data_IF_694461303993
#
_entry.id   IF_694461303993
#
_cell.length_a   1.000
_cell.length_b   1.000
_cell.length_c   1.000
_cell.angle_alpha   90.00
_cell.angle_beta   90.00
_cell.angle_gamma   90.00
#
_symmetry.space_group_name_H-M   'P 1'
#
loop_
_entity.id
_entity.type
_entity.pdbx_description
1 polymer ?
#
# COMPACT_ATOMS: atom_id res chain seq x y z
N UNK A 1 -52.68 17.56 -25.41
CA UNK A 1 -50.94 18.14 -25.41
C UNK A 1 -50.64 17.22 -24.06
N UNK A 2 -49.81 16.22 -23.73
CA UNK A 2 -49.58 15.56 -22.92
C UNK A 2 -48.54 15.36 -22.78
N UNK A 3 -47.66 16.40 -21.51
CA UNK A 3 -46.11 16.11 -21.66
C UNK A 3 -45.73 14.78 -21.16
N UNK A 4 -44.63 14.23 -21.27
CA UNK A 4 -43.85 13.35 -20.91
C UNK A 4 -43.48 13.38 -19.31
N UNK A 5 -43.76 12.19 -18.65
CA UNK A 5 -42.87 12.42 -17.34
C UNK A 5 -41.29 11.67 -17.47
N UNK A 6 -40.35 12.15 -16.87
CA UNK A 6 -38.83 12.09 -16.94
C UNK A 6 -38.64 10.29 -16.38
N UNK A 7 -37.68 9.94 -17.09
CA UNK A 7 -37.63 8.52 -17.38
C UNK A 7 -36.68 8.59 -16.06
N UNK A 8 -36.81 8.22 -14.99
CA UNK A 8 -35.70 7.68 -13.90
C UNK A 8 -35.14 6.49 -14.13
N UNK A 9 -33.81 6.35 -14.76
CA UNK A 9 -33.05 5.47 -14.99
C UNK A 9 -32.32 4.92 -13.39
N UNK A 10 -32.50 4.36 -13.17
CA UNK A 10 -32.01 3.87 -11.71
C UNK A 10 -30.30 3.59 -12.13
N UNK A 11 -28.97 4.67 -11.40
CA UNK A 11 -27.65 4.69 -12.02
C UNK A 11 -27.47 3.33 -11.13
N UNK A 12 -27.13 2.29 -12.20
CA UNK A 12 -26.93 0.59 -12.51
C UNK A 12 -25.39 1.09 -11.54
N UNK A 13 -25.74 0.53 -10.35
CA UNK A 13 -24.60 0.06 -9.24
C UNK A 13 -23.84 -0.75 -10.26
N UNK A 14 -22.78 -1.17 -10.11
CA UNK A 14 -22.05 -2.55 -10.81
C UNK A 14 -22.59 -3.59 -10.01
N UNK A 15 -23.55 -5.00 -10.29
CA UNK A 15 -23.97 -6.04 -9.67
C UNK A 15 -23.03 -6.81 -8.98
N UNK A 16 -23.10 -6.92 -7.64
CA UNK A 16 -22.29 -7.52 -6.66
C UNK A 16 -21.13 -8.69 -7.09
N UNK A 17 -21.92 -9.61 -8.24
CA UNK A 17 -21.51 -10.60 -8.88
C UNK A 17 -20.51 -10.24 -9.68
N UNK A 18 -20.72 -9.14 -10.21
CA UNK A 18 -20.00 -8.55 -11.82
C UNK A 18 -18.64 -8.07 -11.38
N UNK A 19 -18.86 -7.31 -9.84
CA UNK A 19 -17.45 -6.29 -9.01
C UNK A 19 -17.00 -8.23 -8.30
N UNK A 20 -17.17 -9.04 -8.03
CA UNK A 20 -16.14 -10.53 -7.47
C UNK A 20 -15.63 -10.87 -8.49
N UNK A 21 -16.18 -10.74 -9.86
CA UNK A 21 -15.69 -11.87 -10.68
C UNK A 21 -14.42 -10.89 -11.07
N UNK A 22 -14.67 -9.40 -11.56
CA UNK A 22 -13.40 -8.29 -11.69
C UNK A 22 -12.44 -8.46 -10.58
N UNK A 23 -12.86 -8.35 -9.57
CA UNK A 23 -11.70 -9.05 -8.55
C UNK A 23 -11.11 -9.97 -8.53
N UNK A 24 -11.64 -11.16 -8.48
CA UNK A 24 -10.90 -12.33 -8.29
C UNK A 24 -10.18 -12.78 -9.67
N UNK A 25 -10.59 -12.33 -11.47
CA UNK A 25 -9.51 -11.89 -11.87
C UNK A 25 -8.33 -11.20 -11.97
N UNK A 26 -8.56 -9.96 -11.49
CA UNK A 26 -7.23 -9.28 -11.01
C UNK A 26 -6.19 -10.05 -10.08
N UNK A 27 -7.13 -10.20 -9.06
CA UNK A 27 -6.09 -11.16 -7.83
C UNK A 27 -5.19 -12.06 -8.85
N UNK A 28 -5.99 -13.13 -9.55
CA UNK A 28 -5.70 -14.20 -10.52
C UNK A 28 -4.43 -13.38 -11.43
N UNK A 29 -4.61 -12.10 -12.45
CA UNK A 29 -3.99 -11.89 -12.98
C UNK A 29 -2.31 -11.33 -12.08
N UNK A 30 -2.29 -10.41 -10.85
CA UNK A 30 -1.47 -10.40 -10.49
C UNK A 30 -0.76 -11.22 -10.10
N UNK A 31 -1.29 -12.08 -9.46
CA UNK A 31 -0.19 -13.22 -8.40
C UNK A 31 0.75 -13.89 -9.35
N UNK A 32 -0.50 -14.18 -10.83
CA UNK A 32 0.24 -14.69 -11.87
C UNK A 32 1.69 -14.09 -12.30
N UNK A 33 1.69 -12.87 -12.55
CA UNK A 33 2.17 -11.65 -12.97
C UNK A 33 3.81 -12.01 -11.58
N UNK A 34 3.33 -11.59 -10.43
CA UNK A 34 4.40 -12.05 -9.53
C UNK A 34 5.29 -13.66 -9.65
N UNK A 35 4.64 -14.38 -9.93
CA UNK A 35 5.16 -16.09 -9.93
C UNK A 35 5.82 -16.05 -11.12
N UNK A 36 5.58 -15.41 -12.08
CA UNK A 36 6.10 -15.51 -13.34
C UNK A 36 7.57 -14.72 -13.43
N UNK A 37 7.48 -13.75 -12.72
CA UNK A 37 9.15 -12.72 -12.56
C UNK A 37 10.34 -13.99 -12.45
N UNK A 38 10.86 -13.61 -13.16
CA UNK A 38 12.08 -14.08 -13.38
C UNK A 38 12.90 -13.50 -12.36
N UNK A 39 13.12 -11.87 -12.54
CA UNK A 39 14.05 -11.56 -11.35
C UNK A 39 13.26 -10.15 -10.94
N UNK A 40 13.80 -9.24 -10.41
CA UNK A 40 13.00 -8.01 -9.28
C UNK A 40 12.20 -7.41 -10.43
N UNK A 41 10.86 -6.79 -10.15
CA UNK A 41 10.17 -6.08 -11.15
C UNK A 41 9.13 -5.09 -10.63
N UNK A 42 8.95 -3.95 -11.22
CA UNK A 42 8.09 -3.00 -10.58
C UNK A 42 6.40 -3.57 -11.70
N UNK A 43 5.74 -3.51 -11.15
CA UNK A 43 4.44 -4.03 -11.64
C UNK A 43 3.58 -2.97 -11.12
N UNK A 44 2.72 -1.86 -12.53
CA UNK A 44 2.04 -0.76 -12.20
C UNK A 44 0.69 -0.87 -12.69
N UNK A 45 -0.58 -1.33 -12.09
CA UNK A 45 -1.58 -1.58 -12.42
C UNK A 45 -2.73 -0.05 -12.32
N UNK A 46 -3.17 0.37 -13.34
CA UNK A 46 -4.15 1.98 -13.20
C UNK A 46 -5.21 1.32 -13.94
N UNK A 47 -5.80 2.42 -13.13
CA UNK A 47 -7.69 2.33 -13.23
C UNK A 47 -8.17 1.53 -12.39
N UNK A 48 -7.61 0.90 -11.39
CA UNK A 48 -7.89 -0.28 -10.68
C UNK A 48 -8.92 0.47 -9.60
N UNK A 49 -10.56 -0.05 -9.93
CA UNK A 49 -11.62 0.87 -8.94
C UNK A 49 -11.52 0.21 -7.31
N UNK A 50 -11.65 1.20 -6.43
CA UNK A 50 -11.08 1.28 -5.17
C UNK A 50 -11.72 -0.06 -4.38
N UNK A 51 -12.91 -0.21 -4.60
CA UNK A 51 -13.48 -1.54 -4.16
C UNK A 51 -12.72 -2.76 -4.14
N UNK A 52 -12.19 -2.51 -5.64
CA UNK A 52 -11.48 -4.10 -6.14
C UNK A 52 -10.64 -3.76 -5.43
N UNK A 53 -9.07 -2.75 -5.99
CA UNK A 53 -7.53 -2.60 -5.34
C UNK A 53 -7.39 -2.60 -4.36
N UNK A 54 -8.24 -2.24 -2.95
CA UNK A 54 -8.48 -2.56 -1.70
C UNK A 54 -8.28 -4.14 -1.39
N UNK A 55 -9.35 -4.73 -1.59
CA UNK A 55 -9.56 -6.08 -1.48
C UNK A 55 -8.55 -6.92 -1.95
N UNK A 56 -8.21 -6.72 -3.48
CA UNK A 56 -7.31 -7.49 -4.33
C UNK A 56 -5.66 -7.25 -3.24
N UNK A 57 -4.98 -6.03 -2.81
CA UNK A 57 -4.44 -5.83 -2.01
C UNK A 57 -4.23 -6.82 -0.75
N UNK A 58 -5.30 -6.73 -0.22
CA UNK A 58 -5.49 -7.32 1.27
C UNK A 58 -5.22 -9.56 1.11
N UNK A 59 -5.99 -9.40 -0.01
CA UNK A 59 -5.69 -10.83 -0.92
C UNK A 59 -4.87 -11.22 -1.21
N UNK A 60 -3.72 -10.56 -2.09
CA UNK A 60 -2.31 -10.93 -2.21
C UNK A 60 -1.38 -10.51 -1.23
N UNK A 61 -1.61 -9.58 0.11
CA UNK A 61 -0.82 -9.62 1.41
C UNK A 61 -0.79 -10.76 2.16
N UNK A 62 -2.32 -11.75 2.00
CA UNK A 62 -2.50 -12.60 2.54
C UNK A 62 -2.37 -14.43 2.17
N UNK A 63 -1.54 -13.80 0.94
CA UNK A 63 -1.04 -15.31 0.26
C UNK A 63 0.53 -15.55 0.06
N UNK A 64 0.49 -16.66 0.67
CA UNK A 64 2.12 -17.18 1.22
C UNK A 64 2.80 -17.54 -0.03
N UNK A 65 2.54 -17.58 -0.72
CA UNK A 65 3.33 -17.98 -2.46
C UNK A 65 3.62 -16.37 -2.83
N UNK A 66 2.63 -15.27 -2.73
CA UNK A 66 3.22 -14.45 -2.69
C UNK A 66 4.05 -13.35 -1.59
N UNK A 67 4.00 -14.11 -0.12
CA UNK A 67 4.51 -13.49 0.61
C UNK A 67 6.32 -14.15 0.63
N UNK A 68 6.33 -15.33 0.19
CA UNK A 68 7.34 -16.72 -0.22
C UNK A 68 8.37 -15.15 -1.88
N UNK A 69 7.80 -14.59 -2.48
CA UNK A 69 8.53 -14.02 -2.80
C UNK A 69 8.65 -12.53 -2.71
N UNK A 70 8.50 -11.88 -1.40
CA UNK A 70 9.29 -10.76 -0.44
C UNK A 70 8.49 -9.39 -1.49
N UNK A 71 7.45 -9.43 -1.76
CA UNK A 71 6.96 -8.30 -2.48
C UNK A 71 6.25 -7.30 -1.49
N UNK A 72 6.46 -6.30 -1.55
CA UNK A 72 5.67 -4.99 -1.52
C UNK A 72 4.71 -4.27 -2.28
N UNK A 73 3.53 -4.62 -1.67
CA UNK A 73 2.05 -4.16 -1.95
C UNK A 73 1.40 -2.88 -1.92
N UNK A 74 1.02 -2.10 -3.06
CA UNK A 74 0.82 -0.61 -2.49
C UNK A 74 -0.83 -0.49 -3.54
N UNK A 75 -1.38 -0.17 -2.84
CA UNK A 75 -2.47 0.65 -3.68
C UNK A 75 -3.33 2.14 -3.35
N UNK A 76 -2.95 2.90 -4.39
CA UNK A 76 -3.61 4.36 -3.75
C UNK A 76 -5.25 4.84 -4.28
N UNK A 77 -5.93 4.68 -3.74
CA UNK A 77 -7.95 4.69 -4.10
C UNK A 77 -8.10 5.98 -4.56
N UNK A 78 -7.22 7.48 -4.51
CA UNK A 78 -7.52 8.54 -5.23
C UNK A 78 -6.70 8.47 -6.76
N UNK A 79 -5.62 8.06 -7.03
CA UNK A 79 -5.03 7.83 -8.53
C UNK A 79 -5.53 6.50 -8.87
N UNK A 80 -6.43 5.48 -8.14
CA UNK A 80 -6.76 4.12 -8.95
C UNK A 80 -5.50 3.18 -9.36
N UNK A 81 -3.85 3.93 -8.79
CA UNK A 81 -3.02 3.06 -9.03
C UNK A 81 -2.84 1.42 -8.20
N UNK A 82 -2.12 0.48 -8.50
CA UNK A 82 -1.84 -0.27 -7.74
C UNK A 82 -0.76 -0.88 -8.62
N UNK A 83 0.44 -0.91 -7.52
CA UNK A 83 1.35 -1.43 -7.61
C UNK A 83 2.23 -3.09 -6.62
N UNK A 84 3.32 -3.50 -7.28
CA UNK A 84 3.37 -4.10 -6.84
C UNK A 84 5.38 -4.07 -6.89
N UNK A 85 6.07 -3.91 -5.90
CA UNK A 85 7.53 -3.73 -6.03
C UNK A 85 7.75 -5.18 -5.61
N UNK A 86 9.02 -6.15 -6.05
CA UNK A 86 10.09 -7.06 -5.92
C UNK A 86 11.06 -6.08 -5.36
N UNK A 87 11.31 -6.40 -4.13
CA UNK A 87 12.37 -5.85 -3.08
C UNK A 87 13.76 -6.24 -3.74
N UNK A 88 14.63 -5.37 -4.44
CA UNK A 88 16.41 -5.36 -4.39
C UNK A 88 16.57 -4.77 -2.73
N UNK A 89 17.81 -5.05 -2.47
CA UNK A 89 18.80 -4.12 -1.69
C UNK A 89 18.31 -2.48 -1.75
N UNK A 90 17.89 -2.28 -3.25
CA UNK A 90 17.61 -0.70 -2.96
C UNK A 90 16.45 0.17 -2.44
N UNK A 91 15.29 -0.96 -2.10
CA UNK A 91 14.47 0.12 -1.12
C UNK A 91 14.50 0.09 0.04
N UNK A 92 15.60 -0.18 0.59
CA UNK A 92 15.90 -0.43 1.92
C UNK A 92 17.54 0.12 2.26
N UNK A 93 17.91 1.18 1.48
CA UNK A 93 19.34 0.82 1.37
C UNK A 93 19.73 2.42 2.02
N UNK A 94 18.43 2.99 2.43
CA UNK A 94 18.34 3.92 3.46
C UNK A 94 18.33 3.49 4.96
N UNK A 95 17.69 2.48 5.57
CA UNK A 95 17.45 2.34 6.75
C UNK A 95 18.72 1.81 7.68
N UNK A 96 20.10 1.10 7.14
CA UNK A 96 21.09 1.88 8.00
C UNK A 96 21.69 3.33 8.68
N UNK A 97 21.69 3.88 7.84
CA UNK A 97 21.38 5.58 7.44
C UNK A 97 20.65 5.85 8.76
N UNK A 98 19.35 5.94 8.70
CA UNK A 98 18.79 6.17 9.73
C UNK A 98 18.73 5.77 11.38
N UNK A 99 19.05 3.88 11.20
CA UNK A 99 19.38 3.40 12.49
C UNK A 99 20.82 4.34 12.68
N UNK A 100 21.83 4.38 12.33
CA UNK A 100 23.10 5.34 12.98
C UNK A 100 22.74 6.64 13.13
N UNK A 101 21.39 7.42 12.65
CA UNK A 101 21.58 9.05 13.13
C UNK A 101 20.38 8.81 14.47
N UNK A 102 19.67 7.45 14.23
CA UNK A 102 18.93 7.63 15.96
C UNK A 102 19.83 7.09 16.82
N UNK A 103 20.81 6.26 16.91
CA UNK A 103 21.97 5.87 17.71
C UNK A 103 22.83 7.70 18.17
N UNK A 104 23.06 8.27 16.98
CA UNK A 104 23.94 9.09 17.83
C UNK A 104 22.96 10.03 18.16
N UNK A 105 21.81 10.30 17.82
CA UNK A 105 20.74 11.69 18.33
C UNK A 105 20.55 11.31 19.88
N UNK A 106 20.56 9.37 20.06
CA UNK A 106 20.63 9.17 21.77
C UNK A 106 22.10 9.80 22.37
N UNK A 107 23.39 9.70 21.90
CA UNK A 107 24.53 9.34 22.31
C UNK A 107 25.04 11.42 22.20
N UNK A 108 24.28 12.25 21.66
CA UNK A 108 24.66 13.38 21.40
C UNK A 108 23.82 13.95 22.85
N UNK A 109 22.55 13.46 22.84
CA UNK A 109 21.61 14.13 23.61
C UNK A 109 20.24 14.75 23.23
N UNK A 110 20.63 14.90 21.62
CA UNK A 110 19.60 15.38 21.18
C UNK A 110 17.91 14.60 21.37
N UNK A 111 18.11 12.92 21.78
CA UNK A 111 17.05 12.12 22.08
C UNK A 111 17.00 11.95 23.11
N UNK A 112 16.41 12.01 24.60
CA UNK A 112 16.50 11.61 25.10
C UNK A 112 16.27 9.67 25.07
N UNK A 113 16.33 9.14 26.27
CA UNK A 113 15.57 7.74 26.36
C UNK A 113 13.87 7.49 26.49
N UNK A 114 13.56 8.52 27.14
CA UNK A 114 11.88 8.53 26.72
C UNK A 114 11.41 8.61 25.49
N UNK A 115 12.22 9.96 25.17
CA UNK A 115 11.97 10.72 23.49
C UNK A 115 12.08 9.48 22.55
N UNK A 116 12.93 8.10 22.78
CA UNK A 116 13.45 7.34 21.76
C UNK A 116 12.40 6.04 22.33
N UNK A 117 12.05 5.84 23.38
CA UNK A 117 11.27 4.65 23.53
C UNK A 117 9.29 5.15 23.12
N UNK A 118 9.52 6.48 22.63
CA UNK A 118 7.94 7.08 22.34
C UNK A 118 8.12 6.75 20.70
N UNK A 119 9.28 6.44 20.41
CA UNK A 119 9.31 6.38 18.90
C UNK A 119 9.31 4.85 18.15
N UNK A 120 7.95 4.29 17.91
CA UNK A 120 8.60 3.21 16.70
C UNK A 120 9.15 3.64 15.94
N UNK A 121 10.17 2.77 15.63
CA UNK A 121 10.74 2.63 14.25
C UNK A 121 10.45 1.41 13.32
N UNK A 122 10.35 1.14 12.60
CA UNK A 122 9.85 -0.21 12.01
C UNK A 122 9.83 -0.25 10.42
N UNK A 123 9.38 -1.51 9.44
CA UNK A 123 9.37 -1.27 8.16
C UNK A 123 8.52 -2.99 7.99
N UNK A 124 8.07 -2.93 6.96
CA UNK A 124 7.46 -3.99 5.79
C UNK A 124 5.95 -4.65 6.97
N UNK A 125 5.24 -3.13 7.27
CA UNK A 125 3.70 -2.93 7.92
C UNK A 125 3.16 -2.54 7.19
N UNK A 126 1.82 -2.81 6.85
CA UNK A 126 0.69 -2.92 6.05
C UNK A 126 -0.21 -1.46 6.92
N UNK A 127 -0.45 -0.73 6.12
CA UNK A 127 -1.48 0.48 6.31
C UNK A 127 -2.65 0.74 5.54
N UNK A 128 -4.02 -0.08 6.06
CA UNK A 128 -4.97 -0.01 5.34
C UNK A 128 -6.28 0.69 6.05
N UNK A 129 -5.83 1.80 7.32
CA UNK A 129 -6.70 2.55 7.70
C UNK A 129 -6.65 3.96 7.64
N UNK A 130 -5.74 4.34 6.05
CA UNK A 130 -6.07 5.63 5.91
C UNK A 130 -7.35 6.65 6.08
N UNK A 131 -7.20 7.63 6.49
CA UNK A 131 -8.81 8.75 6.96
C UNK A 131 -9.23 8.96 5.30
N UNK A 132 -10.46 9.73 5.56
CA UNK A 132 -11.32 10.09 4.77
C UNK A 132 -10.98 10.56 2.53
N UNK A 133 -9.77 11.40 3.08
CA UNK A 133 -8.90 11.49 1.35
C UNK A 133 -8.38 10.18 0.72
N UNK A 134 -8.35 9.01 1.90
CA UNK A 134 -7.53 8.04 0.95
C UNK A 134 -8.76 6.41 1.49
N UNK A 135 -9.96 6.44 1.44
CA UNK A 135 -10.50 5.64 2.70
C UNK A 135 -10.75 4.17 2.26
N UNK A 136 -9.86 3.61 1.14
CA UNK A 136 -9.90 1.99 0.54
C UNK A 136 -8.10 2.40 0.38
N UNK A 137 -7.27 2.65 0.47
CA UNK A 137 -5.62 3.03 0.22
C UNK A 137 -5.26 1.77 0.66
N UNK A 138 -4.27 1.50 0.46
CA UNK A 138 -3.41 0.40 0.99
C UNK A 138 -1.79 0.52 0.51
N UNK A 139 -0.86 0.36 2.11
CA UNK A 139 0.40 1.20 1.86
C UNK A 139 1.38 0.00 2.37
N UNK A 140 2.49 -0.45 2.35
CA UNK A 140 3.62 -1.29 2.80
C UNK A 140 4.71 -0.41 2.77
N UNK A 141 4.82 0.65 3.23
CA UNK A 141 6.41 1.55 3.82
C UNK A 141 7.71 0.64 3.79
N UNK A 142 8.86 1.30 3.16
CA UNK A 142 10.15 0.30 3.22
C UNK A 142 10.76 0.92 4.57
N UNK A 143 10.34 1.86 5.54
CA UNK A 143 10.62 2.13 6.72
C UNK A 143 9.69 3.27 7.29
N UNK A 144 9.02 3.38 8.65
CA UNK A 144 8.73 4.25 8.90
C UNK A 144 8.56 4.84 10.51
N UNK A 145 8.56 5.78 10.69
CA UNK A 145 8.40 6.25 11.95
C UNK A 145 7.01 6.82 12.87
N UNK A 146 6.58 5.78 13.93
CA UNK A 146 5.18 6.02 14.42
C UNK A 146 5.59 6.54 16.01
N UNK A 147 5.10 7.95 16.28
CA UNK A 147 4.93 8.23 17.56
C UNK A 147 3.92 7.84 18.18
N UNK A 148 4.10 6.74 19.81
CA UNK A 148 3.37 6.64 20.48
C UNK A 148 2.01 7.57 20.46
N UNK A 149 0.75 7.00 20.50
CA UNK A 149 -0.56 7.54 20.76
C UNK A 149 -1.24 7.84 18.92
N UNK A 150 -0.08 8.11 18.11
CA UNK A 150 -0.52 8.27 16.32
C UNK A 150 -1.50 7.28 16.24
N UNK A 151 -2.26 7.07 15.42
CA UNK A 151 -3.48 5.57 14.16
C UNK A 151 -2.08 5.52 13.42
N UNK A 152 -1.53 6.52 12.74
CA UNK A 152 -0.74 5.95 11.29
C UNK A 152 0.76 7.02 11.42
N UNK A 153 2.05 6.62 10.81
CA UNK A 153 3.02 6.98 10.83
C UNK A 153 3.23 8.42 10.57
N UNK A 154 4.08 8.89 11.59
CA UNK A 154 4.23 10.63 10.84
C UNK A 154 5.58 10.97 9.58
N UNK A 155 5.96 9.98 9.47
CA UNK A 155 7.07 9.63 9.08
C UNK A 155 7.36 8.72 8.21
N UNK A 156 7.69 8.42 6.53
CA UNK A 156 7.88 7.24 5.93
C UNK A 156 8.53 7.54 4.99
N UNK A 157 9.60 6.30 4.93
CA UNK A 157 10.74 6.51 4.17
C UNK A 157 10.21 6.06 2.68
N UNK A 158 10.36 6.09 1.20
CA UNK A 158 10.13 5.10 0.30
C UNK A 158 11.26 5.90 -0.57
N UNK A 159 12.16 4.50 -1.31
CA UNK A 159 13.10 4.73 -1.85
C UNK A 159 12.14 3.91 -3.16
N UNK A 160 12.43 4.57 -4.54
CA UNK A 160 12.00 4.06 -5.91
C UNK A 160 12.88 4.48 -6.95
N UNK A 161 11.96 3.64 -7.89
CA UNK A 161 13.26 4.44 -9.19
C UNK A 161 12.72 5.75 -9.71
N UNK A 162 13.44 6.27 -10.26
CA UNK A 162 13.63 7.35 -10.84
C UNK A 162 13.23 7.42 -12.29
N UNK A 163 11.75 7.69 -12.97
CA UNK A 163 11.81 7.24 -14.53
C UNK A 163 11.63 8.71 -15.23
#
# INVERSE_FOLDING_TARGET
>A
MSTPSPDHSPLLGIAPEESSFRRRRFVFQVKNDILNARESVFLKYESIEPSIGSRAALSLDSDGEIEARSVLINYNSVTQIFTVDMPTAFPSCHQPWIIDEFIQAGVSGFLTCAENDDITMSSNTRFNTFAETYPMSFAVPNLYLEPSGFPLPTIVFVSGFAQ
#
